data_IF_091908995473
#
_entry.id   IF_091908995473
#
_cell.length_a   1.000
_cell.length_b   1.000
_cell.length_c   1.000
_cell.angle_alpha   90.00
_cell.angle_beta   90.00
_cell.angle_gamma   90.00
#
_symmetry.space_group_name_H-M   'P 1'
#
loop_
_entity.id
_entity.type
_entity.pdbx_description
1 polymer ?
#
# COMPACT_ATOMS: atom_id res chain seq x y z
N UNK A 1 7.99 -10.50 14.40
CA UNK A 1 6.66 -10.26 13.71
C UNK A 1 5.91 -8.47 14.11
N UNK A 2 5.23 -7.84 13.31
CA UNK A 2 4.70 -6.43 13.79
C UNK A 2 3.76 -6.39 12.59
N UNK A 3 2.32 -6.66 13.34
CA UNK A 3 1.27 -6.30 12.70
C UNK A 3 1.38 -5.04 12.16
N UNK A 4 1.50 -4.45 10.29
CA UNK A 4 1.50 -3.38 9.77
C UNK A 4 -0.12 -3.54 8.93
N UNK A 5 -0.96 -2.06 9.34
CA UNK A 5 -1.72 -1.80 8.15
C UNK A 5 -1.25 -0.90 7.33
N UNK A 6 -2.25 -1.60 6.08
CA UNK A 6 -2.27 -0.66 5.17
C UNK A 6 -3.31 0.47 4.94
N UNK A 7 -3.33 1.37 4.87
CA UNK A 7 -4.51 2.47 4.41
C UNK A 7 -4.27 3.49 3.72
N UNK A 8 -5.53 3.10 2.32
CA UNK A 8 -5.94 4.77 1.11
C UNK A 8 -6.66 5.53 1.94
N UNK A 9 -6.41 6.99 1.72
CA UNK A 9 -7.24 7.88 2.20
C UNK A 9 -7.72 8.88 0.63
N UNK A 10 -8.73 9.09 0.62
CA UNK A 10 -8.87 9.92 -0.26
C UNK A 10 -10.55 10.56 -0.30
N UNK A 11 -10.36 11.87 -0.73
CA UNK A 11 -11.57 12.61 -0.54
C UNK A 11 -12.98 11.38 -1.47
N UNK A 12 -12.06 11.11 -2.93
CA UNK A 12 -12.88 10.03 -3.44
C UNK A 12 -13.65 9.20 -2.97
N UNK A 13 -14.37 8.87 -2.54
CA UNK A 13 -14.88 7.52 -1.92
C UNK A 13 -14.93 6.27 -2.72
N UNK A 14 -14.94 6.49 -4.18
CA UNK A 14 -14.90 4.68 -4.91
C UNK A 14 -13.25 4.79 -5.33
N UNK A 15 -12.32 5.63 -4.40
CA UNK A 15 -10.93 5.36 -4.96
C UNK A 15 -10.69 4.40 -4.33
N UNK A 16 -10.07 3.36 -4.99
CA UNK A 16 -9.28 1.93 -4.51
C UNK A 16 -8.22 2.05 -5.39
N UNK A 17 -7.12 1.06 -4.74
CA UNK A 17 -5.64 0.45 -5.33
C UNK A 17 -5.60 -1.31 -4.94
N UNK A 18 -5.04 -1.72 -6.11
CA UNK A 18 -5.07 -2.98 -5.68
C UNK A 18 -3.32 -3.22 -6.34
N UNK A 19 -3.13 -4.48 -5.75
CA UNK A 19 -0.96 -4.55 -5.65
C UNK A 19 -1.01 -5.85 -4.98
N UNK A 20 0.80 -5.83 -4.81
CA UNK A 20 1.05 -6.78 -4.00
C UNK A 20 2.29 -6.29 -3.02
N UNK A 21 3.08 -6.86 -1.91
CA UNK A 21 3.30 -6.21 -0.89
C UNK A 21 4.22 -7.29 -1.17
N UNK A 22 6.04 -6.71 -1.25
CA UNK A 22 6.87 -7.32 -1.14
C UNK A 22 7.84 -6.07 -0.17
N UNK A 23 9.02 -7.46 -0.04
CA UNK A 23 10.33 -7.19 0.59
C UNK A 23 10.91 -6.23 -0.31
N UNK A 24 11.81 -5.30 0.34
CA UNK A 24 12.48 -4.58 -0.68
C UNK A 24 13.95 -4.82 -1.36
N UNK A 25 14.41 -5.25 -2.11
CA UNK A 25 13.19 -4.64 -3.63
C UNK A 25 12.53 -5.64 -4.16
N UNK A 26 11.07 -4.84 -4.49
CA UNK A 26 10.38 -5.68 -5.78
C UNK A 26 10.66 -6.18 -6.72
N UNK A 27 10.52 -7.89 -7.10
CA UNK A 27 10.40 -8.17 -8.31
C UNK A 27 9.70 -7.35 -9.28
N UNK A 28 10.48 -7.32 -11.07
CA UNK A 28 9.94 -6.61 -11.86
C UNK A 28 8.18 -7.38 -12.30
N UNK A 29 8.19 -8.39 -11.99
CA UNK A 29 7.15 -9.61 -12.47
C UNK A 29 6.04 -9.56 -10.95
N UNK A 30 4.76 -9.52 -11.61
CA UNK A 30 3.81 -9.90 -10.12
C UNK A 30 3.92 -11.50 -10.40
N UNK A 31 3.56 -12.08 -8.67
CA UNK A 31 3.67 -13.13 -8.59
C UNK A 31 3.00 -14.07 -9.16
N UNK A 32 3.32 -15.06 -10.24
CA UNK A 32 2.37 -15.82 -10.66
C UNK A 32 1.59 -16.43 -9.88
N UNK A 33 0.44 -16.83 -10.32
CA UNK A 33 -0.63 -17.40 -9.50
C UNK A 33 -1.02 -16.84 -7.80
N UNK A 34 -0.79 -15.48 -7.26
CA UNK A 34 -1.37 -14.99 -6.59
C UNK A 34 -1.78 -13.43 -6.92
N UNK A 35 -3.27 -13.80 -6.05
CA UNK A 35 -4.09 -12.87 -6.59
C UNK A 35 -3.61 -11.83 -5.46
N UNK A 36 -3.63 -10.27 -6.50
CA UNK A 36 -3.52 -8.86 -5.43
C UNK A 36 -4.39 -8.69 -4.26
N UNK A 37 -4.40 -7.88 -3.37
CA UNK A 37 -5.18 -7.77 -2.50
C UNK A 37 -5.61 -6.38 -2.94
N UNK A 38 -6.89 -5.82 -2.44
CA UNK A 38 -7.24 -4.30 -2.56
C UNK A 38 -7.27 -3.56 -1.58
N UNK A 39 -7.04 -2.35 -1.62
CA UNK A 39 -7.62 -1.54 -0.44
C UNK A 39 -8.13 -0.38 -1.28
N UNK A 40 -8.99 0.31 -0.22
CA UNK A 40 -10.01 1.31 -0.20
C UNK A 40 -9.55 2.25 1.51
N UNK A 41 -10.57 3.54 1.07
CA UNK A 41 -10.80 4.15 2.31
C UNK A 41 -11.63 3.05 3.89
N UNK A 42 -12.40 2.26 3.26
CA UNK A 42 -12.70 1.25 4.00
C UNK A 42 -12.31 -0.07 4.43
N UNK A 43 -11.13 -0.21 3.60
CA UNK A 43 -10.40 -1.86 3.56
C UNK A 43 -8.97 -1.58 3.70
N UNK A 44 -8.67 -1.99 5.10
CA UNK A 44 -7.25 -2.11 5.33
C UNK A 44 -6.74 -3.18 5.85
N UNK A 45 -6.19 -3.71 4.63
CA UNK A 45 -5.21 -4.68 5.00
C UNK A 45 -4.54 -5.11 6.09
N UNK A 46 -4.06 -5.97 6.80
CA UNK A 46 -2.95 -6.09 7.63
C UNK A 46 -2.22 -7.25 7.42
N UNK A 47 -1.05 -6.97 7.96
CA UNK A 47 0.20 -7.72 7.23
C UNK A 47 0.82 -7.74 8.71
N UNK A 48 1.12 -9.30 8.71
CA UNK A 48 2.51 -9.19 10.08
C UNK A 48 3.66 -9.61 9.32
N UNK A 49 4.63 -8.43 9.88
CA UNK A 49 6.01 -8.55 9.07
C UNK A 49 6.99 -8.46 10.38
N UNK A 50 8.08 -8.59 9.56
CA UNK A 50 9.48 -8.55 10.34
C UNK A 50 10.11 -7.40 10.29
N UNK A 51 10.67 -7.21 10.72
CA UNK A 51 11.53 -5.85 10.47
C UNK A 51 12.45 -6.06 9.38
N UNK A 52 12.26 -5.19 8.32
CA UNK A 52 12.65 -4.89 7.46
C UNK A 52 12.23 -3.68 6.34
N UNK A 53 12.64 -3.36 5.29
CA UNK A 53 11.84 -2.20 3.98
C UNK A 53 10.97 -3.45 3.44
N UNK A 54 9.71 -2.63 2.81
CA UNK A 54 8.56 -3.19 2.58
C UNK A 54 8.40 -2.40 1.17
N UNK A 55 8.00 -3.15 0.06
CA UNK A 55 7.30 -1.91 -1.09
C UNK A 55 6.11 -2.49 -1.45
N UNK A 56 4.85 -1.56 -1.22
CA UNK A 56 3.79 -2.29 -1.81
C UNK A 56 3.70 -1.48 -3.37
N UNK A 57 3.71 -2.56 -4.24
CA UNK A 57 3.30 -2.16 -5.81
C UNK A 57 1.94 -2.15 -6.23
N UNK A 58 1.68 -1.53 -6.64
CA UNK A 58 0.29 -0.94 -6.76
C UNK A 58 -0.54 -0.39 -8.36
N UNK A 59 -1.80 -0.65 -8.53
CA UNK A 59 -2.43 0.37 -9.27
C UNK A 59 -3.87 0.64 -8.76
N UNK A 60 -4.20 1.67 -9.52
CA UNK A 60 -5.77 2.34 -8.57
C UNK A 60 -6.30 1.47 -10.18
N UNK A 61 -7.34 0.74 -9.23
CA UNK A 61 -8.31 0.26 -9.93
C UNK A 61 -10.01 0.74 -10.01
N UNK A 62 -10.11 2.07 -9.57
CA UNK A 62 -11.59 2.68 -9.09
C UNK A 62 -11.03 3.94 -8.99
N UNK A 63 -11.83 5.14 -9.38
CA UNK A 63 -11.74 6.10 -8.76
C UNK A 63 -10.89 6.86 -9.86
N UNK A 64 -10.92 8.74 -9.31
CA UNK A 64 -9.50 9.19 -9.89
C UNK A 64 -10.15 10.77 -8.62
N UNK A 65 -8.59 10.96 -8.49
CA UNK A 65 -8.05 12.13 -7.59
C UNK A 65 -6.62 12.13 -7.05
N UNK A 66 -6.36 12.39 -5.65
CA UNK A 66 -5.46 12.99 -4.85
C UNK A 66 -5.93 11.76 -4.06
N UNK A 67 -4.83 11.34 -3.89
CA UNK A 67 -4.62 10.50 -2.07
C UNK A 67 -3.58 9.97 -1.87
N UNK A 68 -3.93 9.50 -0.45
CA UNK A 68 -2.45 9.19 0.64
C UNK A 68 -2.58 7.70 1.06
N UNK A 69 -1.33 6.66 1.01
CA UNK A 69 -1.16 6.04 1.37
C UNK A 69 -0.62 6.27 2.62
N UNK A 70 -0.67 5.09 3.47
CA UNK A 70 -0.39 4.70 5.19
C UNK A 70 0.39 3.22 5.17
N UNK A 71 1.29 3.27 5.90
CA UNK A 71 1.62 1.73 6.22
C UNK A 71 1.89 2.14 7.81
N UNK A 72 0.57 1.47 8.79
CA UNK A 72 0.68 2.19 10.19
C UNK A 72 0.77 1.07 11.39
N UNK A 73 1.82 1.17 11.94
CA UNK A 73 2.56 0.21 13.25
C UNK A 73 1.34 0.43 14.32
N UNK A 74 0.43 -0.03 14.81
CA UNK A 74 -0.44 0.18 15.52
C UNK A 74 0.56 0.11 17.44
N UNK A 75 1.30 -1.26 17.36
CA UNK A 75 1.62 -0.82 18.86
C UNK A 75 2.88 0.03 19.01
N UNK A 76 3.13 0.98 17.96
CA UNK A 76 4.34 2.31 18.03
C UNK A 76 3.72 3.19 17.71
N UNK A 77 2.34 3.13 17.23
CA UNK A 77 1.79 4.36 16.98
C UNK A 77 2.69 5.18 15.64
N UNK A 78 3.37 4.45 14.99
CA UNK A 78 4.00 5.08 13.67
C UNK A 78 3.08 4.91 12.74
N UNK A 79 3.39 5.78 11.49
CA UNK A 79 3.38 5.49 10.16
C UNK A 79 3.93 5.89 9.23
N UNK A 80 4.26 5.44 8.44
CA UNK A 80 5.02 6.15 6.94
C UNK A 80 3.93 6.20 6.07
N UNK A 81 3.95 7.68 5.48
CA UNK A 81 3.17 8.05 4.27
C UNK A 81 3.12 8.65 3.13
N UNK A 82 3.04 8.46 1.82
CA UNK A 82 3.23 9.06 0.75
C UNK A 82 1.64 9.73 -0.39
N UNK A 83 1.89 10.50 -1.19
CA UNK A 83 0.98 11.09 -1.95
C UNK A 83 0.91 10.99 -3.09
N UNK A 84 -0.44 10.64 -3.60
CA UNK A 84 -0.52 10.28 -4.63
C UNK A 84 -1.55 11.06 -5.57
N UNK A 85 -1.13 11.40 -6.64
CA UNK A 85 -2.69 11.60 -7.71
C UNK A 85 -2.57 11.25 -8.96
N UNK A 86 -3.51 10.69 -9.54
CA UNK A 86 -3.76 9.73 -10.62
C UNK A 86 -3.76 10.14 -12.09
N UNK A 87 -4.17 11.65 -11.75
CA UNK A 87 -3.44 12.20 -13.02
C UNK A 87 -1.94 12.34 -13.55
N UNK A 88 -0.87 11.68 -12.74
CA UNK A 88 0.37 11.41 -12.98
C UNK A 88 0.50 9.96 -13.31
N UNK A 89 -0.17 9.64 -13.21
CA UNK A 89 -0.37 7.89 -13.70
C UNK A 89 -1.26 6.78 -12.61
N UNK A 90 -1.97 6.45 -13.07
CA UNK A 90 -2.33 5.01 -12.22
C UNK A 90 -1.73 3.51 -12.50
N UNK A 91 -0.94 3.42 -12.71
CA UNK A 91 0.05 1.89 -12.99
C UNK A 91 1.40 2.09 -12.21
N UNK A 92 1.71 0.77 -11.70
CA UNK A 92 2.89 0.53 -11.42
C UNK A 92 3.66 1.92 -10.44
N UNK A 93 2.38 1.92 -9.54
CA UNK A 93 2.82 3.12 -8.51
C UNK A 93 3.64 2.06 -7.05
N UNK A 94 4.60 2.92 -6.77
CA UNK A 94 4.77 2.00 -5.55
C UNK A 94 5.16 3.14 -4.02
N UNK A 95 4.64 2.44 -2.75
CA UNK A 95 5.04 2.50 -1.58
C UNK A 95 5.64 1.95 -1.29
N UNK A 96 6.66 2.82 -0.81
CA UNK A 96 7.68 2.09 0.55
C UNK A 96 7.56 2.80 1.95
N UNK A 97 7.96 1.71 2.89
CA UNK A 97 8.16 1.83 4.00
C UNK A 97 8.90 1.23 4.65
N UNK A 98 9.28 0.91 5.92
CA UNK A 98 10.49 0.25 6.47
C UNK A 98 9.52 -0.19 8.23
N UNK A 99 9.50 -1.47 8.50
CA UNK A 99 9.18 -2.11 10.00
C UNK A 99 10.21 -2.01 10.53
N UNK A 100 10.34 -1.12 11.58
CA UNK A 100 11.31 -1.19 12.60
C UNK A 100 11.52 -2.27 13.62
N UNK A 101 12.38 -2.89 14.53
CA UNK A 101 12.18 -3.75 15.55
C UNK A 101 11.48 -3.05 16.66
#
# INVERSE_FOLDING_TARGET
MKRIKLKLHSDEYHLSAVGYLFEDPAPDVDPAGVKPFSIRNTVFPEFDLEPGNYVFRFRVRNGAGKFQMFAFDPKTNQSTRADYDTSSGAEGLTFKFKVTP
#
